data_IF_660743006407
#
_entry.id   IF_660743006407
#
_cell.length_a   1.000
_cell.length_b   1.000
_cell.length_c   1.000
_cell.angle_alpha   90.00
_cell.angle_beta   90.00
_cell.angle_gamma   90.00
#
_symmetry.space_group_name_H-M   'P 1'
#
loop_
_entity.id
_entity.type
_entity.pdbx_description
1 polymer ?
#
# COMPACT_ATOMS: atom_id res chain seq x y z
N UNK A 1 27.97 40.08 8.98
CA UNK A 1 26.75 39.92 8.34
C UNK A 1 25.85 39.19 8.31
N UNK A 2 26.26 37.90 9.27
CA UNK A 2 24.96 36.66 9.10
C UNK A 2 24.17 36.57 10.23
N UNK A 3 23.59 37.41 11.32
CA UNK A 3 22.53 37.39 11.85
C UNK A 3 21.42 37.92 11.83
N UNK A 4 21.74 39.02 10.26
CA UNK A 4 20.30 40.01 10.15
C UNK A 4 19.44 39.42 9.20
N UNK A 5 19.85 38.17 7.89
CA UNK A 5 18.77 37.05 7.82
C UNK A 5 17.99 36.42 8.12
N UNK A 6 18.46 36.07 10.11
CA UNK A 6 17.32 34.81 10.55
C UNK A 6 16.29 35.18 10.98
N UNK A 7 15.70 36.65 11.22
CA UNK A 7 14.59 37.19 11.46
C UNK A 7 13.79 37.49 10.80
N UNK A 8 13.93 37.38 8.60
CA UNK A 8 13.13 37.88 7.88
C UNK A 8 11.67 37.11 7.76
N UNK A 9 11.81 36.08 8.52
CA UNK A 9 10.39 35.20 8.42
C UNK A 9 9.42 35.45 9.61
N UNK A 10 9.67 36.27 10.38
CA UNK A 10 9.10 36.41 11.88
C UNK A 10 8.45 37.92 11.35
N UNK A 11 9.13 38.73 11.17
CA UNK A 11 8.70 39.95 10.58
C UNK A 11 8.18 40.27 9.93
N UNK A 12 7.67 39.26 8.50
CA UNK A 12 6.86 39.53 7.75
C UNK A 12 5.45 38.68 7.65
N UNK A 13 4.83 38.28 9.12
CA UNK A 13 3.51 37.81 9.23
C UNK A 13 2.84 39.08 10.19
N UNK A 14 1.62 39.08 9.86
CA UNK A 14 0.66 40.02 10.07
C UNK A 14 0.09 39.88 11.88
N UNK A 15 0.61 38.62 12.30
CA UNK A 15 0.94 38.48 13.85
C UNK A 15 1.39 37.11 13.80
N UNK A 16 1.74 36.72 14.83
CA UNK A 16 2.42 35.29 15.20
C UNK A 16 1.86 33.98 14.88
N UNK A 17 0.72 33.92 15.06
CA UNK A 17 -0.05 33.02 13.93
C UNK A 17 -0.71 33.43 13.01
N UNK A 18 -0.43 34.18 12.20
CA UNK A 18 -1.48 35.10 11.12
C UNK A 18 -0.79 34.68 9.81
N UNK A 19 -1.77 35.41 9.13
CA UNK A 19 -0.69 35.20 7.36
C UNK A 19 0.19 36.02 7.25
N UNK A 20 1.17 35.51 6.24
CA UNK A 20 2.41 36.20 5.82
C UNK A 20 1.74 37.13 4.96
N UNK A 21 2.69 38.08 4.73
CA UNK A 21 2.57 39.45 4.08
C UNK A 21 3.04 38.48 2.71
N UNK A 22 1.79 39.00 1.25
CA UNK A 22 1.61 38.31 -0.05
C UNK A 22 3.44 38.85 -0.98
N UNK A 23 3.72 39.90 -0.26
CA UNK A 23 5.19 40.20 -0.93
C UNK A 23 6.16 39.11 -0.80
N UNK A 24 6.40 38.81 0.61
CA UNK A 24 7.25 37.70 1.21
C UNK A 24 7.30 36.48 0.56
N UNK A 25 5.65 36.34 0.34
CA UNK A 25 5.18 34.88 -0.35
C UNK A 25 6.17 34.89 -1.55
N UNK A 26 6.02 36.19 -2.52
CA UNK A 26 6.47 36.30 -3.98
C UNK A 26 7.94 35.87 -3.89
N UNK A 27 8.70 36.87 -2.92
CA UNK A 27 10.38 36.81 -2.71
C UNK A 27 10.71 35.20 -2.49
N UNK A 28 10.31 34.79 -1.56
CA UNK A 28 10.81 33.42 -1.76
C UNK A 28 10.59 32.53 -2.69
N UNK A 29 9.17 32.37 -3.59
CA UNK A 29 8.74 31.38 -4.64
C UNK A 29 9.89 32.69 -5.84
N UNK A 30 10.19 33.42 -6.03
CA UNK A 30 11.19 33.72 -6.93
C UNK A 30 12.34 33.30 -6.40
N UNK A 31 13.03 33.07 -5.29
CA UNK A 31 14.27 33.50 -4.88
C UNK A 31 14.54 31.35 -5.17
N UNK A 32 13.31 30.78 -4.62
CA UNK A 32 13.41 29.54 -5.42
C UNK A 32 13.77 28.75 -7.09
N UNK A 33 12.59 29.63 -7.85
CA UNK A 33 12.80 29.62 -9.06
C UNK A 33 13.92 30.45 -9.83
N UNK A 34 14.67 31.12 -8.88
CA UNK A 34 16.58 31.60 -9.41
C UNK A 34 17.39 30.25 -9.16
N UNK A 35 16.76 29.43 -8.19
CA UNK A 35 17.58 28.22 -8.12
C UNK A 35 17.94 27.74 -6.92
N UNK A 36 17.44 28.43 -5.85
CA UNK A 36 18.03 27.90 -4.59
C UNK A 36 16.70 26.99 -3.73
N UNK A 37 17.28 25.75 -3.42
CA UNK A 37 16.93 24.84 -3.05
C UNK A 37 15.44 25.03 -1.94
N UNK A 38 14.68 24.31 -2.35
CA UNK A 38 13.40 24.31 -1.09
C UNK A 38 13.73 24.00 0.22
N UNK A 39 14.70 22.86 0.21
CA UNK A 39 15.29 22.75 1.75
C UNK A 39 16.33 23.76 2.70
N UNK A 40 16.59 24.44 1.45
CA UNK A 40 17.45 25.23 1.89
C UNK A 40 16.79 27.05 2.20
N UNK A 41 16.01 27.07 1.41
CA UNK A 41 14.81 27.98 1.57
C UNK A 41 14.48 27.68 2.77
N UNK A 42 13.67 26.59 3.39
CA UNK A 42 13.20 26.39 4.79
C UNK A 42 14.10 26.33 6.08
N UNK A 43 15.54 26.16 5.47
CA UNK A 43 16.50 26.44 6.77
C UNK A 43 16.56 27.96 6.71
N UNK A 44 16.74 29.08 6.33
CA UNK A 44 17.05 30.49 5.74
C UNK A 44 15.60 30.97 6.36
N UNK A 45 14.49 30.77 5.97
CA UNK A 45 13.60 31.44 6.29
C UNK A 45 12.55 31.06 7.48
N UNK A 46 13.39 29.61 8.37
CA UNK A 46 12.41 28.99 9.54
C UNK A 46 10.84 28.82 9.01
N UNK A 47 10.74 28.30 7.72
CA UNK A 47 9.67 27.82 7.09
C UNK A 47 9.25 26.19 7.39
N UNK A 48 8.17 26.29 7.76
CA UNK A 48 7.33 24.87 7.34
C UNK A 48 7.47 24.16 5.78
N UNK A 49 8.48 23.18 5.56
CA UNK A 49 8.31 22.72 3.87
C UNK A 49 6.71 22.57 3.55
N UNK A 50 5.90 22.29 4.44
CA UNK A 50 4.82 22.06 3.14
C UNK A 50 4.01 23.30 3.28
N UNK A 51 4.33 24.38 4.15
CA UNK A 51 4.19 25.65 3.78
C UNK A 51 4.79 26.03 2.11
N UNK A 52 5.36 26.37 2.24
CA UNK A 52 6.67 26.34 0.87
C UNK A 52 6.33 25.82 -0.19
N UNK A 53 5.59 24.78 0.16
CA UNK A 53 4.94 23.91 -0.98
C UNK A 53 3.53 24.26 -1.37
N UNK A 54 2.75 25.04 -0.61
CA UNK A 54 1.63 25.43 -0.74
C UNK A 54 1.67 26.88 -1.39
N UNK A 55 2.69 27.13 -1.57
CA UNK A 55 3.09 28.52 -1.92
C UNK A 55 3.75 28.58 -3.33
N UNK A 56 4.21 27.55 -3.78
CA UNK A 56 4.97 27.23 -4.90
C UNK A 56 3.82 27.08 -5.77
N UNK A 57 3.01 26.08 -5.19
CA UNK A 57 1.61 25.38 -5.91
C UNK A 57 0.68 26.33 -6.68
N UNK A 58 0.64 27.20 -5.75
CA UNK A 58 -0.37 28.66 -5.91
C UNK A 58 0.23 29.66 -6.44
N UNK A 59 1.83 30.28 -6.33
CA UNK A 59 2.21 31.04 -7.26
C UNK A 59 3.55 31.04 -8.31
N UNK A 60 3.62 29.63 -8.13
CA UNK A 60 5.03 29.66 -8.85
C UNK A 60 4.79 30.02 -10.49
N UNK A 61 5.88 30.07 -11.15
CA UNK A 61 5.76 30.66 -13.33
C UNK A 61 5.14 28.85 -13.44
N UNK A 62 4.14 28.91 -14.12
CA UNK A 62 3.68 27.43 -14.39
C UNK A 62 4.98 26.84 -15.61
N UNK A 63 6.11 27.63 -15.44
CA UNK A 63 7.34 27.19 -15.92
C UNK A 63 8.29 26.11 -15.01
N UNK A 64 7.65 27.03 -13.86
CA UNK A 64 8.59 26.15 -12.26
C UNK A 64 7.59 24.59 -11.84
N UNK A 65 8.54 23.64 -12.43
CA UNK A 65 7.74 22.38 -12.68
C UNK A 65 8.85 21.61 -11.44
N UNK A 66 8.07 21.64 -9.90
CA UNK A 66 8.59 20.62 -9.09
C UNK A 66 9.42 19.54 -9.57
N UNK A 67 10.46 19.27 -9.29
CA UNK A 67 11.14 18.03 -9.34
C UNK A 67 10.05 16.82 -8.86
N UNK A 68 9.27 16.16 -9.69
CA UNK A 68 7.93 15.12 -8.59
C UNK A 68 9.06 14.61 -8.85
N UNK A 69 9.19 13.82 -7.03
CA UNK A 69 8.80 12.76 -6.51
C UNK A 69 9.51 11.01 -7.13
N UNK A 70 10.19 11.10 -8.06
CA UNK A 70 9.80 9.92 -8.73
C UNK A 70 8.56 8.44 -7.98
N UNK A 71 7.31 9.23 -8.40
CA UNK A 71 6.53 8.21 -7.92
C UNK A 71 6.22 7.33 -9.23
N UNK A 72 6.74 6.33 -8.47
CA UNK A 72 6.69 4.71 -9.13
C UNK A 72 5.15 4.36 -9.16
N UNK A 73 4.86 3.67 -10.51
CA UNK A 73 3.49 3.33 -10.31
C UNK A 73 3.03 1.97 -9.40
N UNK A 74 2.21 2.23 -8.62
CA UNK A 74 1.54 1.11 -8.33
C UNK A 74 1.42 -0.47 -8.80
N UNK A 75 1.60 -0.43 -10.03
CA UNK A 75 2.02 -1.56 -10.96
C UNK A 75 3.46 -1.83 -10.45
N UNK A 76 4.68 -1.18 -11.09
CA UNK A 76 5.74 -1.00 -10.95
C UNK A 76 6.31 -1.68 -9.50
N UNK A 77 5.84 -0.66 -8.47
CA UNK A 77 5.91 -1.39 -7.31
C UNK A 77 6.07 -2.39 -6.83
N UNK A 78 4.65 -3.12 -6.85
CA UNK A 78 4.23 -4.57 -7.14
C UNK A 78 4.92 -5.46 -8.33
N UNK A 79 5.22 -5.01 -9.20
CA UNK A 79 6.22 -6.07 -10.03
C UNK A 79 7.58 -5.98 -9.27
N UNK A 80 8.15 -5.35 -8.60
CA UNK A 80 9.58 -5.19 -8.17
C UNK A 80 9.24 -5.98 -6.74
N UNK A 81 8.36 -6.17 -6.32
CA UNK A 81 8.42 -6.75 -4.93
C UNK A 81 8.01 -7.82 -5.39
N UNK A 82 7.04 -8.29 -6.14
CA UNK A 82 6.77 -9.79 -6.40
C UNK A 82 8.52 -10.76 -7.11
N UNK A 83 8.83 -10.01 -7.91
CA UNK A 83 10.07 -9.88 -7.95
C UNK A 83 11.50 -10.51 -7.46
N UNK A 84 11.12 -9.79 -6.25
CA UNK A 84 12.08 -10.12 -4.97
C UNK A 84 11.51 -10.93 -4.10
N UNK A 85 10.05 -11.38 -3.87
CA UNK A 85 9.71 -12.41 -3.00
C UNK A 85 9.74 -13.89 -4.12
N UNK A 86 9.66 -13.35 -5.52
CA UNK A 86 10.30 -14.93 -6.05
C UNK A 86 11.79 -15.56 -6.39
N UNK A 87 12.45 -14.77 -5.43
CA UNK A 87 13.85 -14.83 -5.80
C UNK A 87 14.60 -14.73 -6.99
N UNK A 88 13.71 -14.30 -8.04
CA UNK A 88 14.20 -14.09 -9.42
C UNK A 88 15.24 -12.40 -9.84
N UNK A 89 14.99 -11.55 -8.36
CA UNK A 89 15.56 -10.55 -8.16
C UNK A 89 16.33 -10.08 -6.81
N UNK A 90 17.65 -9.62 -6.25
CA UNK A 90 18.02 -9.48 -5.58
C UNK A 90 17.81 -7.69 -5.21
N UNK A 91 17.44 -7.13 -3.84
CA UNK A 91 17.35 -6.34 -3.56
C UNK A 91 18.31 -5.14 -4.03
N UNK A 92 19.26 -5.64 -4.17
CA UNK A 92 20.50 -4.78 -4.31
C UNK A 92 20.70 -4.66 -6.30
N UNK A 93 20.49 -5.78 -7.14
CA UNK A 93 20.24 -5.88 -8.39
C UNK A 93 18.79 -4.76 -8.28
N UNK A 94 17.88 -4.72 -7.62
CA UNK A 94 16.55 -3.88 -7.49
C UNK A 94 17.32 -2.13 -7.87
N UNK A 95 17.79 -2.45 -6.86
CA UNK A 95 18.76 -0.96 -6.48
C UNK A 95 19.02 -0.04 -7.99
N UNK A 96 19.82 -1.19 -8.77
CA UNK A 96 20.81 -0.83 -9.75
C UNK A 96 19.78 -0.52 -10.90
N UNK A 97 19.10 -1.77 -11.23
CA UNK A 97 18.19 -1.88 -12.37
C UNK A 97 17.13 -0.70 -12.54
N UNK A 98 16.37 -0.42 -11.52
CA UNK A 98 15.00 0.47 -11.32
C UNK A 98 15.47 1.92 -10.46
N UNK A 99 16.57 2.16 -10.28
CA UNK A 99 17.03 3.49 -9.34
C UNK A 99 16.33 3.67 -8.12
N UNK A 100 16.28 2.55 -7.94
CA UNK A 100 15.24 2.66 -6.30
C UNK A 100 15.97 2.45 -4.82
N UNK A 101 15.62 3.34 -4.09
CA UNK A 101 16.44 3.06 -2.73
C UNK A 101 16.51 1.69 -1.69
N UNK A 102 17.06 0.68 -1.45
CA UNK A 102 17.02 -0.28 -0.53
C UNK A 102 15.81 -0.37 0.54
N UNK A 103 15.79 0.57 1.31
CA UNK A 103 14.79 1.38 2.09
C UNK A 103 13.66 1.49 1.83
N UNK A 104 13.56 1.98 0.51
CA UNK A 104 12.00 2.24 -0.54
C UNK A 104 11.77 0.89 -0.82
N UNK A 105 12.26 -0.43 -1.22
CA UNK A 105 11.79 -1.51 -1.24
C UNK A 105 11.14 -2.27 0.06
N UNK A 106 12.53 -2.34 0.83
CA UNK A 106 11.64 -2.44 1.97
C UNK A 106 10.31 -1.95 2.78
N UNK A 107 10.15 -0.70 2.76
CA UNK A 107 9.00 -0.02 2.94
C UNK A 107 7.35 -0.57 1.85
N UNK A 108 7.98 -1.03 0.69
CA UNK A 108 7.39 -1.33 -0.11
C UNK A 108 6.54 -2.67 0.36
N UNK A 109 7.32 -3.45 0.84
CA UNK A 109 7.53 -5.68 1.22
C UNK A 109 6.24 -5.33 2.59
N UNK A 110 7.08 -4.42 3.60
CA UNK A 110 6.18 -4.31 4.99
C UNK A 110 4.91 -3.69 4.09
N UNK A 111 5.07 -2.85 3.24
CA UNK A 111 2.96 -2.40 3.03
C UNK A 111 2.50 -3.28 2.20
N UNK A 112 3.11 -4.38 0.94
CA UNK A 112 2.37 -5.51 1.09
C UNK A 112 1.65 -6.17 1.99
N UNK A 113 2.78 -6.68 2.45
CA UNK A 113 2.75 -7.79 3.81
C UNK A 113 0.98 -7.26 4.55
N UNK A 114 1.03 -5.88 4.93
CA UNK A 114 0.24 -5.63 5.73
C UNK A 114 -1.11 -5.43 4.71
N UNK A 115 -1.47 -5.34 3.57
CA UNK A 115 -2.39 -5.12 3.08
C UNK A 115 -2.94 -6.93 3.04
N UNK A 116 -2.07 -7.74 2.58
CA UNK A 116 -2.60 -9.10 2.94
C UNK A 116 -2.96 -9.33 4.28
N UNK A 117 -2.46 -9.43 5.27
CA UNK A 117 -3.17 -9.36 6.46
C UNK A 117 -4.07 -8.46 7.07
N UNK A 118 -4.46 -7.40 6.51
CA UNK A 118 -5.96 -6.75 6.52
C UNK A 118 -6.64 -6.92 5.61
N UNK A 119 -6.62 -7.42 4.58
CA UNK A 119 -7.35 -8.35 3.62
C UNK A 119 -8.31 -9.64 4.41
N UNK A 120 -6.99 -10.53 5.02
CA UNK A 120 -7.34 -11.56 6.00
C UNK A 120 -8.99 -10.97 6.95
N UNK A 121 -8.29 -10.13 7.61
CA UNK A 121 -8.84 -9.78 9.03
C UNK A 121 -10.70 -8.93 7.85
N UNK A 122 -10.27 -8.91 6.77
CA UNK A 122 -11.47 -7.67 6.41
C UNK A 122 -12.74 -8.86 5.59
N UNK A 123 -12.37 -10.15 4.83
CA UNK A 123 -12.95 -11.10 4.86
C UNK A 123 -13.62 -11.80 5.64
N UNK A 124 -12.86 -12.25 6.66
CA UNK A 124 -13.38 -12.69 7.73
C UNK A 124 -14.79 -12.25 8.52
N UNK A 125 -15.21 -11.13 8.53
CA UNK A 125 -15.87 -10.08 9.63
C UNK A 125 -17.34 -9.88 8.94
N UNK A 126 -17.91 -11.17 8.23
CA UNK A 126 -19.01 -10.77 7.67
C UNK A 126 -19.60 -12.79 7.77
N UNK A 127 -20.56 -12.58 9.20
CA UNK A 127 -21.44 -13.93 9.12
C UNK A 127 -20.32 -14.89 10.22
N UNK A 128 -20.21 -15.20 11.25
CA UNK A 128 -21.21 -15.80 12.66
C UNK A 128 -21.12 -15.31 13.68
N UNK A 129 -21.69 -15.35 14.51
CA UNK A 129 -21.71 -14.98 16.37
C UNK A 129 -21.52 -16.97 16.81
N UNK A 130 -20.55 -16.61 17.30
CA UNK A 130 -20.31 -18.09 18.46
C UNK A 130 -18.81 -17.77 18.38
N UNK A 131 -18.54 -17.93 19.85
CA UNK A 131 -17.28 -18.28 20.79
C UNK A 131 -15.69 -17.71 20.14
N UNK A 132 -15.66 -16.46 21.65
CA UNK A 132 -14.64 -16.14 22.00
C UNK A 132 -13.68 -17.61 21.83
N UNK A 133 -12.12 -17.51 21.51
CA UNK A 133 -11.27 -18.31 21.84
C UNK A 133 -10.00 -17.12 21.19
N UNK A 134 -8.90 -16.71 21.75
CA UNK A 134 -7.92 -16.04 21.61
C UNK A 134 -6.68 -17.00 22.18
N UNK A 135 -5.65 -17.34 21.01
CA UNK A 135 -5.18 -18.78 21.33
C UNK A 135 -4.02 -18.71 22.69
N UNK A 136 -3.54 -19.75 23.17
CA UNK A 136 -2.36 -20.18 23.57
C UNK A 136 -1.82 -20.74 22.49
N UNK A 137 -0.42 -20.24 21.87
CA UNK A 137 0.47 -21.32 21.18
C UNK A 137 0.70 -22.48 22.12
N UNK A 138 0.84 -23.67 21.10
CA UNK A 138 1.35 -25.23 21.54
C UNK A 138 1.07 -25.72 20.22
N UNK A 139 1.81 -26.66 19.27
CA UNK A 139 2.21 -27.34 18.77
C UNK A 139 1.59 -27.63 17.47
N UNK A 140 2.50 -26.82 15.96
CA UNK A 140 1.76 -27.30 14.84
C UNK A 140 1.32 -28.46 14.17
N UNK A 141 1.70 -29.93 15.01
CA UNK A 141 1.62 -30.64 14.95
C UNK A 141 -0.01 -31.40 15.32
N UNK A 142 -0.70 -30.60 16.01
CA UNK A 142 -2.05 -30.74 16.22
C UNK A 142 -3.01 -30.16 15.54
N UNK A 143 -2.73 -29.19 14.85
CA UNK A 143 -3.46 -28.17 13.53
C UNK A 143 -3.38 -29.31 13.07
N UNK A 144 -2.18 -29.49 12.29
CA UNK A 144 -2.03 -30.18 11.00
C UNK A 144 -2.89 -31.54 11.07
N UNK A 145 -2.94 -32.41 12.15
CA UNK A 145 -4.34 -33.19 12.39
C UNK A 145 -5.72 -32.96 12.10
N UNK A 146 -5.47 -32.12 12.58
CA UNK A 146 -7.13 -31.29 13.18
C UNK A 146 -7.36 -30.73 11.36
N UNK A 147 -6.95 -29.80 10.76
CA UNK A 147 -6.37 -29.82 9.27
C UNK A 147 -6.62 -31.25 8.41
N UNK A 148 -6.05 -31.85 8.52
CA UNK A 148 -5.97 -33.07 7.93
C UNK A 148 -7.22 -34.13 8.10
N UNK A 149 -7.84 -34.15 9.42
CA UNK A 149 -9.17 -34.68 9.78
C UNK A 149 -10.49 -34.10 9.27
N UNK A 150 -10.43 -32.42 9.17
CA UNK A 150 -11.27 -31.82 8.06
C UNK A 150 -11.28 -32.30 6.68
N UNK A 151 -10.32 -32.32 6.08
CA UNK A 151 -10.21 -32.68 4.77
C UNK A 151 -10.64 -33.77 4.20
N UNK A 152 -10.48 -35.24 5.45
CA UNK A 152 -10.83 -36.45 5.41
C UNK A 152 -12.49 -36.30 5.59
N UNK A 153 -13.44 -36.00 6.55
CA UNK A 153 -14.48 -35.65 6.99
C UNK A 153 -14.84 -34.75 4.90
N UNK A 154 -14.68 -33.60 4.98
CA UNK A 154 -15.25 -33.08 3.29
C UNK A 154 -15.13 -34.04 2.28
N UNK A 155 -13.80 -34.65 2.12
CA UNK A 155 -13.70 -36.16 0.99
C UNK A 155 -15.04 -36.85 1.26
N UNK A 156 -15.57 -37.72 2.91
CA UNK A 156 -16.29 -38.64 2.84
C UNK A 156 -17.20 -37.90 2.18
N UNK A 157 -17.97 -36.72 2.96
CA UNK A 157 -19.20 -36.00 2.58
C UNK A 157 -19.35 -35.73 0.99
N UNK A 158 -18.59 -35.54 0.29
CA UNK A 158 -18.21 -35.33 -1.24
C UNK A 158 -18.73 -36.46 -1.74
N UNK A 159 -17.97 -37.95 -1.26
CA UNK A 159 -17.89 -39.04 -2.29
C UNK A 159 -19.14 -39.93 -1.94
N UNK A 160 -20.33 -39.65 -0.29
CA UNK A 160 -21.06 -40.18 -0.45
C UNK A 160 -22.27 -39.28 -1.49
N UNK A 161 -22.30 -38.02 -1.39
CA UNK A 161 -23.44 -36.88 -2.22
C UNK A 161 -23.20 -37.51 -3.56
N UNK A 162 -21.73 -37.44 -4.01
CA UNK A 162 -22.20 -37.90 -5.08
C UNK A 162 -22.69 -39.88 -5.68
N UNK A 163 -22.20 -40.57 -4.53
CA UNK A 163 -22.88 -41.92 -4.43
C UNK A 163 -24.52 -41.95 -4.04
N UNK A 164 -25.21 -41.03 -3.51
CA UNK A 164 -26.39 -40.88 -3.37
C UNK A 164 -26.72 -40.22 -4.62
N UNK A 165 -26.09 -39.19 -5.59
CA UNK A 165 -26.55 -39.01 -6.87
C UNK A 165 -26.73 -40.28 -7.22
N UNK A 166 -25.99 -41.33 -7.72
CA UNK A 166 -25.63 -42.00 -8.89
C UNK A 166 -26.61 -43.12 -8.12
N UNK A 167 -27.12 -43.05 -7.39
CA UNK A 167 -28.44 -44.36 -7.07
C UNK A 167 -29.44 -43.28 -7.28
N UNK A 168 -29.74 -42.28 -6.83
CA UNK A 168 -30.86 -41.51 -7.36
C UNK A 168 -31.14 -41.52 -8.61
N UNK A 169 -30.04 -40.94 -9.37
CA UNK A 169 -30.21 -41.55 -10.97
C UNK A 169 -30.67 -42.75 -11.33
N UNK A 170 -29.84 -43.87 -11.07
CA UNK A 170 -30.13 -45.13 -11.44
C UNK A 170 -31.92 -45.39 -11.25
N UNK A 171 -32.04 -45.69 -9.72
CA UNK A 171 -33.21 -45.80 -9.00
C UNK A 171 -34.75 -45.35 -9.93
N UNK A 172 -34.57 -43.62 -9.88
CA UNK A 172 -34.89 -43.35 -10.02
C UNK A 172 -35.58 -42.52 -11.55
N UNK A 173 -34.55 -42.62 -11.83
CA UNK A 173 -34.48 -42.42 -14.09
C UNK A 173 -34.24 -40.89 -14.07
N UNK A 174 -34.05 -39.91 -12.51
CA UNK A 174 -33.66 -38.73 -12.87
C UNK A 174 -32.63 -38.32 -13.06
N UNK A 175 -32.48 -37.41 -14.73
CA UNK A 175 -30.86 -36.61 -14.43
C UNK A 175 -30.67 -35.79 -13.72
N UNK A 176 -29.73 -35.56 -12.37
CA UNK A 176 -29.32 -34.35 -11.68
C UNK A 176 -28.04 -34.14 -12.25
N UNK A 177 -27.07 -35.01 -12.74
CA UNK A 177 -25.79 -34.56 -13.41
C UNK A 177 -26.02 -33.58 -14.44
N UNK A 178 -25.05 -32.39 -14.50
CA UNK A 178 -25.35 -31.84 -15.89
C UNK A 178 -25.03 -32.41 -17.08
N UNK A 179 -24.89 -33.10 -18.14
CA UNK A 179 -24.30 -33.30 -19.27
C UNK A 179 -23.08 -32.67 -19.83
N UNK A 180 -22.02 -33.59 -19.78
CA UNK A 180 -20.81 -33.02 -20.20
C UNK A 180 -20.89 -32.28 -22.15
N UNK A 181 -20.71 -30.97 -22.19
CA UNK A 181 -21.09 -30.53 -23.35
C UNK A 181 -22.10 -29.73 -23.51
N UNK A 182 -22.90 -29.32 -22.51
CA UNK A 182 -23.76 -27.91 -22.72
C UNK A 182 -23.31 -27.12 -22.34
N UNK A 183 -22.83 -25.92 -23.65
CA UNK A 183 -22.53 -24.54 -23.30
C UNK A 183 -23.19 -23.79 -22.19
N UNK A 184 -22.46 -23.20 -21.69
CA UNK A 184 -23.06 -22.44 -20.64
C UNK A 184 -23.57 -20.83 -21.50
N UNK A 185 -24.25 -20.54 -21.56
CA UNK A 185 -25.12 -19.25 -21.76
C UNK A 185 -24.60 -18.24 -20.80
#
# INVERSE_FOLDING_TARGET
MAILEDQKGLENRYSQRGRYKHSFIIEIVREVEEGLDIREACKRYHLQGRRLHEWLDKYSSPSYSRPKLFCYSAVQKKSICRAIAQGKLTVQEAVTTYQVHSSTIYWWQKQEKHELDFSKDHVLKKSTKASNVTPPAEDGGDEIKRLQQQLADANLKIAALNTLIDVAEEQLKINIRKKPGAKQS
#
